data_IF_170090579863
#
_entry.id   IF_170090579863
#
_cell.length_a   1.000
_cell.length_b   1.000
_cell.length_c   1.000
_cell.angle_alpha   90.00
_cell.angle_beta   90.00
_cell.angle_gamma   90.00
#
_symmetry.space_group_name_H-M   'P 1'
#
loop_
_entity.id
_entity.type
_entity.pdbx_description
1 polymer ?
#
# COMPACT_ATOMS: atom_id res chain seq x y z
N UNK A 1 -9.79 -11.15 9.45
CA UNK A 1 -10.62 -9.93 8.50
C UNK A 1 -10.23 -9.36 7.83
N UNK A 2 -10.25 -8.86 6.70
CA UNK A 2 -9.38 -7.96 5.77
C UNK A 2 -9.51 -6.76 6.25
N UNK A 3 -8.03 -6.12 5.94
CA UNK A 3 -8.45 -4.83 6.63
C UNK A 3 -9.14 -3.86 5.99
N UNK A 4 -9.65 -2.74 6.17
CA UNK A 4 -10.60 -1.57 6.02
C UNK A 4 -9.86 -1.30 4.62
N UNK A 5 -8.39 -1.49 4.17
CA UNK A 5 -7.75 -0.33 3.05
C UNK A 5 -7.62 -1.50 2.33
N UNK A 6 -7.82 -2.89 2.31
CA UNK A 6 -8.13 -4.03 1.42
C UNK A 6 -9.68 -3.83 0.64
N UNK A 7 -10.35 -3.81 1.46
CA UNK A 7 -11.95 -3.69 1.34
C UNK A 7 -11.84 -2.26 0.03
N UNK A 8 -11.48 -1.80 0.50
CA UNK A 8 -11.61 -0.17 -0.26
C UNK A 8 -11.25 -0.72 -1.60
N UNK A 9 -9.76 -1.25 -1.60
CA UNK A 9 -9.20 -1.41 -2.99
C UNK A 9 -10.14 -2.33 -3.98
N UNK A 10 -10.44 -3.61 -3.11
CA UNK A 10 -11.50 -4.86 -3.45
C UNK A 10 -12.71 -4.04 -4.32
N UNK A 11 -13.11 -2.81 -3.59
CA UNK A 11 -13.99 -2.06 -3.97
C UNK A 11 -14.01 -0.96 -5.31
N UNK A 12 -12.63 -0.57 -5.64
CA UNK A 12 -12.55 0.64 -6.61
C UNK A 12 -12.02 -0.75 -7.46
N UNK A 13 -11.58 -2.00 -7.49
CA UNK A 13 -11.46 -3.06 -8.39
C UNK A 13 -13.03 -3.21 -8.77
N UNK A 14 -13.68 -3.48 -8.45
CA UNK A 14 -15.45 -3.45 -8.69
C UNK A 14 -15.88 -2.65 -9.70
N UNK A 15 -15.66 -1.01 -8.71
CA UNK A 15 -15.69 -0.52 -9.98
C UNK A 15 -15.26 -0.21 -11.27
N UNK A 16 -13.92 -0.35 -11.18
CA UNK A 16 -13.07 -0.51 -12.50
C UNK A 16 -13.99 -1.31 -13.96
N UNK A 17 -14.34 -2.98 -13.01
CA UNK A 17 -14.48 -3.43 -13.73
C UNK A 17 -16.11 -2.77 -14.82
N UNK A 18 -17.08 -2.48 -13.44
CA UNK A 18 -18.40 -1.93 -14.01
C UNK A 18 -18.18 -0.72 -14.85
N UNK A 19 -17.56 0.25 -15.02
CA UNK A 19 -16.65 0.70 -15.92
C UNK A 19 -16.54 0.80 -17.05
N UNK A 20 -15.81 -0.41 -17.13
CA UNK A 20 -15.38 -1.16 -18.45
C UNK A 20 -16.61 -1.47 -19.26
N UNK A 21 -17.60 -2.49 -18.20
CA UNK A 21 -18.45 -2.58 -18.68
C UNK A 21 -19.85 -2.21 -19.39
N UNK A 22 -19.76 -0.44 -18.76
CA UNK A 22 -20.71 0.67 -19.59
C UNK A 22 -19.49 1.18 -20.83
N UNK A 23 -18.74 0.67 -21.19
CA UNK A 23 -17.95 1.56 -21.97
C UNK A 23 -17.22 2.86 -21.78
N UNK A 24 -17.04 2.92 -20.21
CA UNK A 24 -15.95 4.10 -19.67
C UNK A 24 -14.71 4.20 -19.23
N UNK A 25 -13.61 3.14 -20.81
CA UNK A 25 -12.89 2.86 -20.48
C UNK A 25 -11.89 3.58 -20.10
N UNK A 26 -11.46 4.78 -20.27
CA UNK A 26 -10.35 5.62 -19.82
C UNK A 26 -10.24 5.88 -18.12
N UNK A 27 -11.83 6.06 -17.72
CA UNK A 27 -11.97 5.92 -16.08
C UNK A 27 -11.46 4.45 -15.53
N UNK A 28 -12.11 3.77 -16.29
CA UNK A 28 -12.03 2.08 -15.90
C UNK A 28 -10.05 1.97 -15.62
N UNK A 29 -9.55 2.67 -16.34
CA UNK A 29 -7.99 2.72 -16.83
C UNK A 29 -7.71 3.74 -15.23
N UNK A 30 -8.23 4.45 -15.23
CA UNK A 30 -7.57 5.46 -14.26
C UNK A 30 -7.93 5.05 -12.89
N UNK A 31 -8.85 4.19 -12.70
CA UNK A 31 -8.94 3.61 -11.56
C UNK A 31 -8.09 2.44 -10.89
N UNK A 32 -7.75 1.44 -11.72
CA UNK A 32 -6.92 0.55 -12.02
C UNK A 32 -5.30 0.74 -11.79
N UNK A 33 -4.98 2.15 -12.35
CA UNK A 33 -3.59 2.75 -12.41
C UNK A 33 -3.70 3.21 -10.51
N UNK A 34 -4.82 3.90 -10.26
CA UNK A 34 -4.61 4.41 -8.82
C UNK A 34 -4.77 3.30 -7.78
N UNK A 35 -5.36 1.72 -8.27
CA UNK A 35 -5.14 0.78 -7.37
C UNK A 35 -4.11 0.29 -7.15
N UNK A 36 -3.10 0.46 -8.17
CA UNK A 36 -1.65 -0.35 -8.54
C UNK A 36 -0.67 0.47 -7.52
N UNK A 37 -1.22 2.05 -7.70
CA UNK A 37 -0.30 2.97 -7.03
C UNK A 37 -0.31 2.33 -5.49
N UNK A 38 -1.81 2.81 -5.07
CA UNK A 38 -1.80 1.86 -3.31
C UNK A 38 -1.42 0.45 -3.07
N UNK A 39 -1.36 0.05 -3.91
CA UNK A 39 -0.10 -1.55 -3.69
C UNK A 39 1.44 -1.23 -3.72
N UNK A 40 1.39 -0.18 -4.56
CA UNK A 40 3.00 0.10 -4.36
C UNK A 40 3.34 0.85 -3.17
N UNK A 41 2.60 1.63 -2.60
CA UNK A 41 2.96 2.76 -2.00
C UNK A 41 2.91 1.84 -0.15
N UNK A 42 1.86 0.80 -0.29
CA UNK A 42 1.85 -0.02 0.99
C UNK A 42 3.11 -0.90 1.34
N UNK A 43 3.26 -1.20 -0.08
CA UNK A 43 4.57 -2.21 -0.26
C UNK A 43 6.22 -1.20 0.24
N UNK A 44 6.05 0.10 -0.47
CA UNK A 44 7.16 1.24 0.55
C UNK A 44 7.05 1.45 2.19
N UNK A 45 5.80 1.24 2.37
CA UNK A 45 5.42 1.72 4.00
C UNK A 45 6.27 0.36 4.50
N UNK A 46 5.44 -0.76 4.20
CA UNK A 46 6.18 -2.26 4.95
C UNK A 46 7.69 -2.50 4.84
N UNK A 47 8.46 -1.74 3.99
CA UNK A 47 9.75 -1.72 3.91
C UNK A 47 10.13 -0.72 4.67
N UNK A 48 9.68 0.69 4.82
CA UNK A 48 10.11 1.71 5.37
C UNK A 48 10.17 1.43 7.24
N UNK A 49 9.25 0.38 7.35
CA UNK A 49 8.55 0.16 8.63
C UNK A 49 10.01 -0.84 9.01
N UNK A 50 9.75 -1.96 8.30
CA UNK A 50 11.02 -2.83 8.63
C UNK A 50 12.41 -2.08 8.67
N UNK A 51 12.62 -1.27 8.16
CA UNK A 51 14.51 -0.19 8.12
C UNK A 51 14.46 0.29 9.57
N UNK A 52 13.03 1.00 9.81
CA UNK A 52 12.76 1.78 11.02
C UNK A 52 13.14 1.15 12.52
N UNK A 53 12.66 -0.02 12.08
CA UNK A 53 12.65 -1.15 13.18
C UNK A 53 14.20 -1.80 13.53
N UNK A 54 14.40 -1.56 12.28
CA UNK A 54 15.92 -2.25 12.94
C UNK A 54 17.08 -1.08 13.00
N UNK A 55 17.10 0.32 12.80
CA UNK A 55 17.54 1.19 12.68
C UNK A 55 17.26 1.44 14.42
N UNK A 56 16.04 1.23 15.01
CA UNK A 56 15.95 1.64 15.88
C UNK A 56 16.35 0.76 16.92
N UNK A 57 16.52 -0.80 16.72
CA UNK A 57 17.33 -1.47 17.26
C UNK A 57 19.15 -1.60 17.80
N UNK A 58 18.92 -1.35 16.03
CA UNK A 58 20.69 -1.06 15.89
C UNK A 58 21.08 0.68 16.93
N UNK A 59 20.24 1.25 16.90
CA UNK A 59 20.42 2.58 18.34
C UNK A 59 20.81 2.32 19.13
N UNK A 60 19.72 1.42 19.44
CA UNK A 60 19.69 0.67 21.09
C UNK A 60 21.02 -0.25 21.56
N UNK A 61 21.24 -0.94 20.74
CA UNK A 61 22.85 -1.54 20.85
C UNK A 61 23.64 -0.61 20.77
N UNK A 62 23.97 0.39 20.22
CA UNK A 62 25.38 1.08 20.21
C UNK A 62 25.41 1.98 21.70
N UNK A 63 23.92 2.73 21.92
CA UNK A 63 23.82 3.40 23.24
C UNK A 63 24.26 2.36 24.46
N UNK A 64 23.82 1.18 23.95
CA UNK A 64 24.12 0.29 25.48
C UNK A 64 25.32 0.17 25.53
N UNK A 65 26.46 -0.03 24.53
CA UNK A 65 27.94 -0.28 24.33
C UNK A 65 28.51 0.98 24.82
N UNK A 66 27.95 2.22 25.05
CA UNK A 66 28.76 3.89 25.08
C UNK A 66 28.01 4.04 26.19
N UNK A 67 27.20 3.51 27.22
CA UNK A 67 27.23 4.24 28.87
C UNK A 67 28.24 2.79 29.52
#
# INVERSE_FOLDING_TARGET
MASPAAVIVNTAQGVASYLDGISERKRANDVRRLCRSNAGYRAQIITLHHDNMQLRARVAELEAKHV
#
